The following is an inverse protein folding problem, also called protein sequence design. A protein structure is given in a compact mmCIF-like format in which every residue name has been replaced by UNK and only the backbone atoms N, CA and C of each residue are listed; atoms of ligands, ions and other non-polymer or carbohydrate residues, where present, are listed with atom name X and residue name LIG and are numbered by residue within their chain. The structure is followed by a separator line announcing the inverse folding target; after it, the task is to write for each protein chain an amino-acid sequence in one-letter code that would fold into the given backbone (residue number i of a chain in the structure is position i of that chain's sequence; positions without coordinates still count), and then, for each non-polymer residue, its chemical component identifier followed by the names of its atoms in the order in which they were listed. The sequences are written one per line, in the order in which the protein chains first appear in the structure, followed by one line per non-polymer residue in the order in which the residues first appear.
data_IF_724794570705
#
_entry.id   IF_724794570705
#
_cell.length_a   1.000
_cell.length_b   1.000
_cell.length_c   1.000
_cell.angle_alpha   90.00
_cell.angle_beta   90.00
_cell.angle_gamma   90.00
#
_symmetry.space_group_name_H-M   'P 1'
#
loop_
_entity.id
_entity.type
_entity.pdbx_description
1 polymer ?
#
# COMPACT_ATOMS: atom_id res chain seq x y z
N UNK A 1 8.44 7.74 -10.96
CA UNK A 1 8.48 6.57 -10.40
C UNK A 1 10.02 5.94 -11.11
N UNK A 2 11.00 5.23 -10.44
CA UNK A 2 12.23 5.02 -11.10
C UNK A 2 11.76 3.22 -10.72
N UNK A 3 12.98 2.41 -11.28
CA UNK A 3 12.53 1.14 -11.37
C UNK A 3 12.94 0.33 -9.52
N UNK A 4 13.14 1.02 -8.65
CA UNK A 4 13.48 0.86 -7.32
C UNK A 4 12.49 1.02 -6.37
N UNK A 5 11.39 1.88 -6.76
CA UNK A 5 10.21 2.37 -6.70
C UNK A 5 8.94 1.60 -7.29
N UNK A 6 9.69 0.77 -8.24
CA UNK A 6 8.36 0.00 -8.85
C UNK A 6 8.21 -1.53 -8.07
N UNK A 7 9.48 -1.78 -7.40
CA UNK A 7 10.30 -3.19 -6.95
C UNK A 7 9.36 -2.63 -5.33
N UNK A 8 9.78 -1.38 -4.95
CA UNK A 8 9.46 -1.52 -3.77
C UNK A 8 7.24 -1.38 -3.29
N UNK A 9 6.81 -0.97 -4.55
CA UNK A 9 5.60 -0.74 -4.73
C UNK A 9 4.83 -2.39 -5.06
N UNK A 10 5.52 -3.21 -5.66
CA UNK A 10 5.13 -4.50 -5.93
C UNK A 10 5.89 -5.59 -4.62
N UNK A 11 6.56 -5.39 -3.67
CA UNK A 11 6.66 -6.27 -2.60
C UNK A 11 5.55 -5.43 -1.76
N UNK A 12 4.96 -4.49 -1.32
CA UNK A 12 3.84 -4.20 -0.86
C UNK A 12 2.46 -4.21 -1.59
N UNK A 13 2.40 -4.40 -2.62
CA UNK A 13 1.46 -5.52 -3.25
C UNK A 13 1.59 -6.65 -3.03
N UNK A 14 2.70 -7.33 -3.12
CA UNK A 14 2.77 -8.90 -2.64
C UNK A 14 2.10 -9.51 -1.13
N UNK A 15 2.74 -8.36 -0.57
CA UNK A 15 2.54 -8.98 1.19
C UNK A 15 1.35 -8.55 1.27
N UNK A 16 0.23 -7.30 0.80
CA UNK A 16 -1.21 -6.94 1.22
C UNK A 16 -1.61 -8.23 0.71
N UNK A 17 -1.65 -9.01 -1.03
CA UNK A 17 -2.59 -9.97 -1.69
C UNK A 17 -2.23 -10.73 -1.03
N UNK A 18 -0.90 -11.27 -0.30
CA UNK A 18 -0.66 -12.55 0.38
C UNK A 18 -1.26 -12.51 1.80
N UNK A 19 -1.96 -11.17 2.58
CA UNK A 19 -1.85 -11.16 3.82
C UNK A 19 -3.12 -10.71 4.15
N UNK A 20 -4.29 -10.90 2.74
CA UNK A 20 -5.78 -10.88 3.49
C UNK A 20 -6.16 -12.42 3.55
N UNK A 21 -6.87 -12.23 4.96
CA UNK A 21 -6.96 -13.80 5.05
C UNK A 21 -8.16 -14.37 4.70
N UNK A 22 -9.33 -13.24 4.42
CA UNK A 22 -10.77 -13.86 4.21
C UNK A 22 -10.69 -13.90 2.92
N UNK A 23 -10.01 -13.79 2.28
CA UNK A 23 -10.23 -13.32 0.84
C UNK A 23 -10.51 -11.89 0.44
N UNK A 24 -10.50 -11.60 -1.02
CA UNK A 24 -11.45 -10.26 -1.60
C UNK A 24 -11.90 -10.46 -3.03
N UNK A 25 -12.07 -9.57 -3.32
CA UNK A 25 -12.31 -9.04 -4.80
C UNK A 25 -11.88 -7.85 -5.40
N UNK A 26 -11.43 -6.83 -4.20
CA UNK A 26 -10.71 -5.63 -4.31
C UNK A 26 -10.07 -5.19 -3.18
N UNK A 27 -8.90 -4.52 -3.00
CA UNK A 27 -8.67 -3.40 -1.82
C UNK A 27 -8.24 -2.54 -2.58
N UNK A 28 -7.84 -1.78 -0.96
CA UNK A 28 -7.50 0.18 -1.39
C UNK A 28 -6.66 0.11 -0.55
N UNK A 29 -5.51 0.10 -0.71
CA UNK A 29 -4.28 0.60 0.87
C UNK A 29 -4.19 2.34 0.50
N UNK A 30 -4.27 2.75 1.27
CA UNK A 30 -4.09 3.85 2.00
C UNK A 30 -2.61 4.08 2.53
N UNK A 31 -1.52 5.52 2.59
CA UNK A 31 -0.61 5.55 3.46
C UNK A 31 -0.49 7.26 3.20
N UNK A 32 -0.91 7.87 4.48
CA UNK A 32 -0.45 8.79 5.04
C UNK A 32 0.96 9.05 5.50
N UNK A 33 1.86 9.75 5.28
CA UNK A 33 3.24 9.91 5.96
C UNK A 33 3.42 11.42 6.40
N UNK A 34 3.49 11.86 7.58
CA UNK A 34 3.35 12.99 8.71
C UNK A 34 4.44 13.04 9.16
N UNK A 35 4.85 14.08 9.18
CA UNK A 35 6.13 14.61 10.27
C UNK A 35 5.75 13.88 11.72
N UNK A 36 7.04 12.75 11.71
CA UNK A 36 7.27 11.52 12.79
C UNK A 36 6.24 10.44 12.88
N UNK A 37 5.13 10.39 11.86
CA UNK A 37 4.54 9.28 11.93
C UNK A 37 3.79 8.81 10.06
N UNK A 38 3.58 7.21 10.22
CA UNK A 38 3.09 6.64 9.05
C UNK A 38 1.39 6.20 9.22
N UNK A 39 0.73 6.41 8.74
CA UNK A 39 -0.50 6.38 9.23
C UNK A 39 -1.31 5.17 7.97
N UNK A 40 -1.99 4.11 8.24
CA UNK A 40 -1.97 3.35 7.08
C UNK A 40 -3.32 2.76 6.92
N UNK A 41 -4.23 2.79 6.46
CA UNK A 41 -5.55 1.86 5.83
C UNK A 41 -5.97 1.04 5.15
N UNK A 42 -6.01 0.19 5.21
CA UNK A 42 -6.38 -1.10 4.18
C UNK A 42 -8.54 -1.34 4.40
N UNK A 43 -9.04 -1.42 3.43
CA UNK A 43 -10.13 -1.40 3.05
C UNK A 43 -10.18 -2.09 1.76
N UNK A 44 -11.22 -3.73 2.11
CA UNK A 44 -11.35 -4.91 1.22
C UNK A 44 -12.67 -4.98 1.14
N UNK A 45 -12.61 -5.27 -0.28
CA UNK A 45 -14.29 -5.49 -0.55
C UNK A 45 -14.39 -7.24 -1.01
N UNK A 46 -15.39 -8.00 -0.53
CA UNK A 46 -15.79 -9.20 -0.65
C UNK A 46 -16.93 -9.61 -0.56
N UNK A 47 -17.45 -9.83 -1.89
CA UNK A 47 -18.73 -10.12 -2.01
C UNK A 47 -19.58 -9.01 -1.99
N UNK A 48 -19.52 -8.09 -2.25
CA UNK A 48 -20.04 -6.42 -2.36
C UNK A 48 -20.19 -6.14 -0.71
N UNK A 49 -19.33 -6.24 0.11
CA UNK A 49 -19.36 -6.15 1.23
C UNK A 49 -17.72 -4.93 1.29
N UNK A 50 -17.72 -4.05 2.03
CA UNK A 50 -16.36 -3.35 2.36
C UNK A 50 -16.74 -3.43 3.67
N UNK A 51 -14.95 -3.71 4.21
CA UNK A 51 -14.65 -3.31 5.23
C UNK A 51 -13.40 -2.49 5.29
N UNK A 52 -13.25 -2.23 6.47
CA UNK A 52 -11.79 -1.56 6.94
C UNK A 52 -10.89 -2.05 8.03
N UNK A 53 -11.14 -3.45 8.44
CA UNK A 53 -10.86 -3.96 9.50
C UNK A 53 -11.04 -5.28 9.20
N UNK A 54 -10.27 -5.60 8.02
CA UNK A 54 -10.16 -7.15 7.45
C UNK A 54 -9.19 -7.70 7.89
N UNK A 55 -9.30 -8.89 8.15
CA UNK A 55 -8.67 -9.97 8.91
C UNK A 55 -7.04 -10.07 8.25
N UNK A 56 -6.14 -9.49 8.56
CA UNK A 56 -4.80 -9.79 8.10
C UNK A 56 -3.46 -10.54 8.75
N UNK A 57 -3.15 -11.17 7.79
CA UNK A 57 -2.00 -12.04 8.57
C UNK A 57 -0.53 -12.04 8.23
N UNK A 58 -0.33 -10.17 7.63
CA UNK A 58 0.81 -9.96 7.32
C UNK A 58 1.52 -9.04 8.60
N UNK A 59 3.16 -9.05 8.40
CA UNK A 59 4.26 -8.57 9.25
C UNK A 59 3.75 -6.62 9.16
N UNK A 60 2.97 -6.41 9.72
CA UNK A 60 2.86 -4.96 9.79
C UNK A 60 4.61 -3.97 9.77
N UNK A 61 5.25 -4.42 10.12
CA UNK A 61 6.65 -3.83 10.92
C UNK A 61 7.45 -3.85 9.01
N UNK A 62 7.19 -5.05 8.61
CA UNK A 62 7.20 -4.97 6.83
C UNK A 62 7.16 -4.13 6.00
N UNK A 63 5.62 -4.04 6.30
CA UNK A 63 5.17 -3.42 5.84
C UNK A 63 5.46 -1.58 5.87
N UNK A 64 5.46 -1.53 7.19
CA UNK A 64 6.13 0.13 7.18
C UNK A 64 7.34 0.24 6.97
N UNK A 65 8.37 -0.66 7.24
CA UNK A 65 9.49 -0.34 6.67
C UNK A 65 9.80 -0.21 4.88
N UNK A 66 8.42 -0.87 3.93
CA UNK A 66 8.54 -0.97 2.57
C UNK A 66 8.17 0.86 2.00
N UNK A 67 7.11 1.29 2.78
CA UNK A 67 6.68 2.08 2.81
C UNK A 67 7.23 3.35 3.19
N UNK A 68 8.22 3.33 4.38
CA UNK A 68 9.41 4.12 4.83
C UNK A 68 10.70 4.38 3.66
N UNK A 69 10.73 3.07 2.73
CA UNK A 69 11.90 3.11 1.71
C UNK A 69 11.88 3.53 0.70
N UNK A 70 10.06 3.18 0.43
CA UNK A 70 9.66 4.31 -0.90
C UNK A 70 10.24 5.31 -0.60
N UNK A 71 9.30 6.28 0.55
CA UNK A 71 9.49 7.72 0.63
C UNK A 71 10.63 7.91 0.98
N UNK A 72 12.00 7.24 0.94
CA UNK A 72 12.77 8.03 0.88
C UNK A 72 13.91 8.04 -0.58
N UNK A 73 13.66 6.80 -1.29
CA UNK A 73 13.66 7.24 -2.53
C UNK A 73 13.36 7.66 -3.15
N UNK A 74 11.72 8.07 -2.92
CA UNK A 74 11.58 9.69 -3.47
C UNK A 74 12.22 11.26 -3.06
N UNK A 75 12.42 10.91 -1.40
CA UNK A 75 12.75 12.14 -1.09
C UNK A 75 14.22 12.78 -1.66
N UNK A 76 15.41 11.15 -2.18
CA UNK A 76 16.59 11.28 -2.53
C UNK A 76 16.90 12.12 -4.13
N UNK A 77 15.53 11.78 -4.68
CA UNK A 77 15.24 12.14 -6.30
C UNK A 77 14.85 14.24 -5.74
N UNK A 78 13.82 14.45 -4.86
CA UNK A 78 13.65 15.39 -4.68
C UNK A 78 12.22 15.60 -4.99
N UNK A 79 11.16 14.56 -4.74
CA UNK A 79 9.85 13.90 -4.52
C UNK A 79 9.37 14.12 -3.04
N UNK A 80 8.37 14.80 -3.05
CA UNK A 80 7.97 15.00 -1.50
C UNK A 80 6.63 14.57 -1.97
N UNK A 81 6.17 13.16 -2.40
CA UNK A 81 4.64 13.02 -1.96
C UNK A 81 4.22 13.26 -0.33
N UNK A 82 3.25 13.30 0.49
CA UNK A 82 2.28 13.16 1.42
C UNK A 82 1.49 12.01 1.46
N UNK A 83 1.26 11.55 0.57
CA UNK A 83 0.44 10.32 0.80
C UNK A 83 0.36 9.24 -0.56
N UNK A 84 0.18 8.05 -0.37
CA UNK A 84 0.23 7.34 -1.09
C UNK A 84 -1.14 5.91 -1.32
N UNK A 85 -1.35 5.49 -2.47
CA UNK A 85 -2.74 5.14 -2.37
C UNK A 85 -2.31 3.84 -3.41
N UNK A 86 -2.65 3.00 -2.94
CA UNK A 86 -2.76 1.62 -4.38
C UNK A 86 -4.22 0.91 -3.99
N UNK A 87 -4.47 0.50 -5.41
CA UNK A 87 -5.62 -0.09 -5.56
C UNK A 87 -5.70 -1.45 -6.38
N UNK A 88 -6.24 -2.48 -6.13
CA UNK A 88 -6.17 -3.31 -6.79
C UNK A 88 -8.07 -3.70 -7.06
N UNK A 89 -7.83 -4.63 -8.07
CA UNK A 89 -9.25 -5.35 -7.96
C UNK A 89 -8.64 -6.80 -9.00
N UNK A 90 -9.17 -8.31 -8.59
CA UNK A 90 -8.93 -9.35 -8.58
C UNK A 90 -9.14 -9.74 -10.18
N UNK A 91 -7.57 -9.90 -10.89
CA UNK A 91 -7.28 -9.93 -11.91
C UNK A 91 -7.19 -8.82 -13.14
N UNK A 92 -7.31 -7.38 -12.49
CA UNK A 92 -6.99 -6.28 -12.92
C UNK A 92 -5.58 -5.64 -12.61
N UNK A 93 -4.98 -4.80 -13.39
CA UNK A 93 -4.21 -4.28 -12.86
C UNK A 93 -3.87 -3.28 -11.56
N UNK A 94 -2.86 -3.86 -10.77
CA UNK A 94 -2.28 -2.63 -9.65
C UNK A 94 -2.23 -1.15 -10.34
N UNK A 95 -3.12 -0.44 -9.31
CA UNK A 95 -3.02 1.38 -9.74
C UNK A 95 -2.53 2.04 -9.05
N UNK A 96 -1.12 2.79 -8.67
CA UNK A 96 -0.69 3.73 -7.67
C UNK A 96 -1.08 4.89 -8.12
N UNK A 97 -0.91 5.70 -7.11
CA UNK A 97 -1.62 7.30 -7.05
C UNK A 97 -0.39 7.82 -5.65
N UNK A 98 0.47 8.98 -6.04
CA UNK A 98 1.08 9.70 -5.01
C UNK A 98 0.99 10.73 -5.23
N UNK A 99 0.65 11.73 -3.68
CA UNK A 99 0.04 13.08 -3.70
C UNK A 99 1.34 13.54 -3.05
N UNK A 100 1.42 15.49 -3.30
CA UNK A 100 2.32 15.99 -2.54
C UNK A 100 1.65 16.42 -1.58
#
# INVERSE_FOLDING_TARGET
MVTQDVQLVKQIFELLDAGIVDGYDSFFYEVTVGAGYIETVLTVENKGVRVTDAETDYNGAILYRLVKELRECATRRGENWSSFVMTYARGGEVKTRFNA
#
